data_IF_371261499730
#
_entry.id   IF_371261499730
#
_cell.length_a   1.000
_cell.length_b   1.000
_cell.length_c   1.000
_cell.angle_alpha   90.00
_cell.angle_beta   90.00
_cell.angle_gamma   90.00
#
_symmetry.space_group_name_H-M   'P 1'
#
loop_
_entity.id
_entity.type
_entity.pdbx_description
1 polymer ?
#
# COMPACT_ATOMS: atom_id res chain seq x y z
N UNK A 1 -4.14 2.69 5.32
CA UNK A 1 -3.19 1.89 4.89
C UNK A 1 -3.52 1.63 3.57
N UNK A 2 -4.48 0.59 2.94
CA UNK A 2 -4.70 0.01 2.04
C UNK A 2 -4.37 1.56 0.83
N UNK A 3 -5.35 2.43 1.07
CA UNK A 3 -5.42 3.28 0.13
C UNK A 3 -3.79 3.61 0.21
N UNK A 4 -3.20 4.08 0.96
CA UNK A 4 -1.38 4.38 0.40
C UNK A 4 -0.33 3.13 -0.36
N UNK A 5 -0.93 2.18 0.10
CA UNK A 5 -0.03 1.21 -0.64
C UNK A 5 -0.47 0.88 -2.05
N UNK A 6 -1.94 1.48 -2.45
CA UNK A 6 -2.31 1.52 -3.50
C UNK A 6 -2.00 2.70 -4.74
N UNK A 7 -1.94 3.72 -4.09
CA UNK A 7 -1.18 5.05 -4.46
C UNK A 7 0.39 5.19 -4.89
N UNK A 8 1.05 3.95 -3.74
CA UNK A 8 2.38 3.23 -4.27
C UNK A 8 2.71 2.82 -5.15
N UNK A 9 1.95 1.74 -5.74
CA UNK A 9 1.50 0.91 -6.95
C UNK A 9 1.35 1.65 -8.19
N UNK A 10 0.33 2.47 -7.91
CA UNK A 10 -0.28 3.49 -8.65
C UNK A 10 0.81 4.46 -9.33
N UNK A 11 1.55 4.95 -8.94
CA UNK A 11 2.84 5.76 -9.02
C UNK A 11 4.36 5.32 -9.67
N UNK A 12 4.58 4.09 -9.19
CA UNK A 12 5.44 2.58 -9.68
C UNK A 12 5.32 2.30 -10.96
N UNK A 13 4.07 2.16 -11.22
CA UNK A 13 3.58 1.45 -12.89
C UNK A 13 3.17 2.55 -13.37
N UNK A 14 2.77 3.61 -13.12
CA UNK A 14 2.77 4.91 -13.99
C UNK A 14 2.78 6.61 -13.48
N UNK A 15 4.30 6.28 -13.29
CA UNK A 15 4.51 7.64 -12.78
C UNK A 15 3.97 9.18 -13.02
N UNK A 16 3.51 9.20 -14.28
CA UNK A 16 3.08 10.62 -14.93
C UNK A 16 1.52 10.75 -15.05
N UNK A 17 0.88 9.52 -14.17
CA UNK A 17 -0.47 8.77 -13.96
C UNK A 17 -1.02 9.70 -13.12
N UNK A 18 -2.27 10.63 -12.70
CA UNK A 18 -2.85 10.93 -11.53
C UNK A 18 -3.49 10.06 -10.64
N UNK A 19 -3.01 9.32 -9.68
CA UNK A 19 -2.97 7.94 -8.97
C UNK A 19 -5.21 8.13 -8.25
N UNK A 20 -5.91 7.36 -9.08
CA UNK A 20 -6.91 7.21 -8.67
C UNK A 20 -7.07 6.48 -7.24
N UNK A 21 -8.06 7.33 -6.44
CA UNK A 21 -8.64 7.24 -5.24
C UNK A 21 -9.05 5.88 -4.92
N UNK A 22 -8.40 4.91 -4.16
CA UNK A 22 -9.31 3.48 -3.61
C UNK A 22 -10.42 4.22 -2.41
N UNK A 23 -11.42 3.49 -2.89
CA UNK A 23 -12.60 3.47 -2.11
C UNK A 23 -12.71 3.49 -0.82
N UNK A 24 -13.36 3.74 0.45
CA UNK A 24 -13.55 3.17 1.77
C UNK A 24 -14.47 2.04 1.37
N UNK A 25 -14.28 0.47 1.73
CA UNK A 25 -15.05 -0.76 1.44
C UNK A 25 -15.80 -1.06 2.99
N UNK A 26 -15.57 -0.45 3.71
CA UNK A 26 -15.83 -0.14 5.18
C UNK A 26 -14.85 -1.32 5.76
N UNK A 27 -15.10 -1.46 7.09
CA UNK A 27 -14.26 -2.02 8.43
C UNK A 27 -14.59 -3.80 7.80
N UNK A 28 -15.10 -4.41 7.48
CA UNK A 28 -15.11 -5.47 6.89
C UNK A 28 -14.18 -5.89 5.99
N UNK A 29 -13.99 -5.13 5.03
CA UNK A 29 -13.16 -5.20 4.17
C UNK A 29 -12.05 -4.23 4.05
N UNK A 30 -11.41 -3.76 4.98
CA UNK A 30 -9.75 -3.50 5.15
C UNK A 30 -9.17 -3.72 4.97
N UNK A 31 -8.97 -5.24 5.72
CA UNK A 31 -7.86 -6.54 5.80
C UNK A 31 -8.06 -6.71 4.27
N UNK A 32 -8.83 -7.28 3.71
CA UNK A 32 -8.94 -6.98 1.94
C UNK A 32 -8.62 -6.36 1.02
N UNK A 33 -8.50 -5.50 1.44
CA UNK A 33 -7.90 -3.72 0.94
C UNK A 33 -6.72 -4.03 0.82
N UNK A 34 -6.24 -4.20 2.34
CA UNK A 34 -4.73 -3.96 2.51
C UNK A 34 -3.89 -5.13 2.16
N UNK A 35 -4.39 -6.56 1.62
CA UNK A 35 -3.63 -7.60 1.26
C UNK A 35 -3.52 -7.13 -0.13
N UNK A 36 -4.57 -7.28 -0.96
CA UNK A 36 -4.58 -6.60 -2.45
C UNK A 36 -3.84 -5.56 -2.66
N UNK A 37 -3.85 -4.63 -1.92
CA UNK A 37 -3.19 -3.53 -2.66
C UNK A 37 -1.41 -3.49 -1.52
N UNK A 38 -0.98 -4.59 -1.13
CA UNK A 38 0.01 -4.73 -0.71
C UNK A 38 0.68 -5.67 -1.61
N UNK A 39 -0.18 -6.91 -1.90
CA UNK A 39 0.19 -7.50 -3.28
C UNK A 39 0.53 -6.94 -4.34
N UNK A 40 -0.23 -5.68 -4.60
CA UNK A 40 0.05 -5.03 -6.24
C UNK A 40 1.24 -4.18 -6.17
N UNK A 41 1.47 -3.63 -5.04
CA UNK A 41 2.42 -2.71 -4.55
C UNK A 41 3.71 -3.22 -4.53
N UNK A 42 3.93 -4.99 -4.27
CA UNK A 42 5.23 -5.90 -3.88
C UNK A 42 5.51 -6.37 -5.70
N UNK A 43 4.51 -6.59 -6.56
CA UNK A 43 4.90 -7.03 -7.93
C UNK A 43 5.78 -6.12 -8.28
N UNK A 44 5.58 -4.79 -7.98
CA UNK A 44 6.32 -3.28 -8.42
C UNK A 44 7.46 -3.42 -7.78
N UNK A 45 8.10 -4.02 -6.76
CA UNK A 45 9.18 -3.82 -6.32
C UNK A 45 10.37 -4.41 -6.96
N UNK A 46 11.24 -3.22 -7.02
CA UNK A 46 12.76 -4.07 -7.94
C UNK A 46 13.99 -4.60 -7.00
N UNK A 47 13.95 -4.04 -5.84
CA UNK A 47 15.21 -4.41 -5.12
C UNK A 47 14.63 -4.12 -3.34
N UNK A 48 15.69 -4.72 -3.09
CA UNK A 48 15.55 -4.96 -1.13
C UNK A 48 15.38 -3.95 -0.35
N UNK A 49 15.94 -2.50 -0.96
CA UNK A 49 15.53 -1.26 -0.03
C UNK A 49 14.13 -0.85 -0.38
N UNK A 50 13.57 -0.94 -1.14
CA UNK A 50 12.34 -0.67 -1.78
C UNK A 50 11.40 -1.52 -0.98
N UNK A 51 11.72 -2.90 -1.00
CA UNK A 51 11.08 -3.63 0.42
C UNK A 51 10.63 -3.33 1.85
N UNK A 52 12.44 -3.06 2.27
CA UNK A 52 12.50 -2.36 3.53
C UNK A 52 11.77 -1.45 4.02
N UNK A 53 11.54 0.12 2.82
CA UNK A 53 10.71 0.82 3.34
C UNK A 53 9.33 0.93 3.14
N UNK A 54 8.79 -0.21 2.01
CA UNK A 54 7.51 -0.23 2.32
C UNK A 54 7.11 -1.47 3.65
N UNK A 55 7.41 -2.35 4.36
CA UNK A 55 7.62 -2.91 5.38
C UNK A 55 7.94 -1.51 6.33
N UNK A 56 8.65 -0.83 6.94
CA UNK A 56 9.06 0.54 7.48
C UNK A 56 7.56 1.26 7.51
N UNK A 57 6.92 1.32 6.11
CA UNK A 57 5.32 2.01 6.63
C UNK A 57 4.18 1.29 7.00
N UNK A 58 4.36 0.11 7.17
CA UNK A 58 3.69 -0.58 7.76
C UNK A 58 3.60 -0.75 9.15
N UNK A 59 4.87 -0.98 9.59
CA UNK A 59 5.25 -1.12 10.96
C UNK A 59 4.58 0.40 11.43
N UNK A 60 4.69 1.13 11.12
CA UNK A 60 4.71 2.81 11.45
C UNK A 60 2.93 2.84 11.26
N UNK A 61 2.58 2.19 10.48
CA UNK A 61 1.02 2.40 10.25
C UNK A 61 0.44 1.08 11.70
N UNK A 62 1.43 0.21 12.01
CA UNK A 62 0.56 -0.90 12.87
C UNK A 62 1.03 -0.17 14.38
N UNK A 63 2.40 0.53 14.22
CA UNK A 63 2.46 1.23 16.08
C UNK A 63 1.60 2.43 16.14
N UNK A 64 0.78 3.18 15.28
CA UNK A 64 -0.04 4.06 15.64
C UNK A 64 -1.26 3.48 15.72
N UNK A 65 -1.43 2.18 15.28
CA UNK A 65 -2.96 1.44 15.46
C UNK A 65 -2.91 0.45 16.95
N UNK A 66 -1.64 0.91 17.47
CA UNK A 66 -1.37 0.28 18.79
C UNK A 66 -1.65 -1.28 18.52
N UNK A 67 -1.05 -1.79 17.50
CA UNK A 67 -0.84 -3.39 17.52
C UNK A 67 0.28 -3.99 17.08
#
# INVERSE_FOLDING_TARGET
>A
MARELSRRAQLLEEPAAEPREMPDAGMFAAADQIMVAGHDLAVLLENADQVTEAVELVEEARKRAGV
#
